data_IF_711049759504
#
_entry.id   IF_711049759504
#
_cell.length_a   1.000
_cell.length_b   1.000
_cell.length_c   1.000
_cell.angle_alpha   90.00
_cell.angle_beta   90.00
_cell.angle_gamma   90.00
#
_symmetry.space_group_name_H-M   'P 1'
#
loop_
_entity.id
_entity.type
_entity.pdbx_description
1 polymer ?
#
# COMPACT_ATOMS: atom_id res chain seq x y z
N UNK A 1 0.41 24.35 -0.76
CA UNK A 1 0.48 22.90 -1.18
C UNK A 1 -1.23 23.06 -1.55
N UNK A 2 -1.55 22.50 -2.54
CA UNK A 2 -2.60 21.55 -3.25
C UNK A 2 -3.16 20.65 -1.96
N UNK A 3 -4.29 19.82 -3.20
CA UNK A 3 -5.30 19.06 -1.86
C UNK A 3 -3.85 17.99 -1.69
N UNK A 4 -3.76 16.85 -1.28
CA UNK A 4 -3.75 15.45 -0.94
C UNK A 4 -4.80 14.34 -1.77
N UNK A 5 -3.96 14.16 -2.64
CA UNK A 5 -4.57 12.42 -3.34
C UNK A 5 -4.10 11.35 -2.74
N UNK A 6 -5.07 10.95 -2.08
CA UNK A 6 -4.61 8.76 -2.00
C UNK A 6 -4.92 8.29 -3.14
N UNK A 7 -3.69 7.05 -3.80
CA UNK A 7 -4.31 6.45 -4.91
C UNK A 7 -4.00 4.98 -4.47
N UNK A 8 -5.35 4.42 -4.52
CA UNK A 8 -5.30 2.96 -4.13
C UNK A 8 -5.89 1.88 -5.58
N UNK A 9 -5.67 0.55 -5.16
CA UNK A 9 -6.33 -0.69 -5.78
C UNK A 9 -7.95 -0.56 -5.76
N UNK A 10 -8.41 -0.82 -6.48
CA UNK A 10 -9.70 -1.01 -6.30
C UNK A 10 -9.91 -2.80 -5.45
N UNK A 11 -10.80 -2.47 -4.21
CA UNK A 11 -10.85 -3.57 -3.43
C UNK A 11 -11.98 -4.47 -4.44
N UNK A 12 -11.79 -5.67 -3.42
CA UNK A 12 -12.51 -7.11 -4.40
C UNK A 12 -13.88 -6.74 -3.76
N UNK A 13 -14.30 -5.99 -2.93
CA UNK A 13 -15.77 -5.57 -2.71
C UNK A 13 -15.70 -4.25 -2.36
N UNK A 14 -16.79 -3.26 -3.44
CA UNK A 14 -16.78 -2.14 -3.25
C UNK A 14 -16.76 -1.36 -1.87
N UNK A 15 -17.39 -1.77 -0.64
CA UNK A 15 -17.69 -1.54 0.14
C UNK A 15 -16.57 -1.33 1.15
N UNK A 16 -15.39 -1.65 0.87
CA UNK A 16 -14.10 -2.11 1.43
C UNK A 16 -13.55 -0.23 1.46
N UNK A 17 -14.26 0.32 0.05
CA UNK A 17 -13.46 1.31 -0.35
C UNK A 17 -13.24 2.79 0.92
N UNK A 18 -14.63 2.41 1.81
CA UNK A 18 -14.92 3.09 3.41
C UNK A 18 -13.37 3.30 4.07
N UNK A 19 -12.69 2.11 3.80
CA UNK A 19 -11.25 1.91 4.75
C UNK A 19 -10.28 3.13 4.33
N UNK A 20 -10.46 3.51 2.97
CA UNK A 20 -9.50 4.28 2.41
C UNK A 20 -10.18 6.00 2.73
N UNK A 21 -11.28 5.61 2.52
CA UNK A 21 -11.90 7.00 2.71
C UNK A 21 -12.06 7.68 3.91
N UNK A 22 -12.14 6.27 5.12
CA UNK A 22 -11.87 6.95 6.69
C UNK A 22 -10.19 7.34 7.06
N UNK A 23 -9.50 7.03 6.56
CA UNK A 23 -8.22 7.14 6.66
C UNK A 23 -7.97 8.57 5.79
N UNK A 24 -8.20 9.27 4.75
CA UNK A 24 -8.25 10.43 4.12
C UNK A 24 -9.36 11.28 5.15
N UNK A 25 -10.17 10.79 5.30
CA UNK A 25 -11.11 12.08 6.55
C UNK A 25 -10.32 12.04 7.58
N UNK A 26 -9.58 11.26 8.20
CA UNK A 26 -8.73 11.24 9.50
C UNK A 26 -7.68 12.49 9.60
N UNK A 27 -6.60 11.95 8.26
CA UNK A 27 -5.86 12.42 7.46
C UNK A 27 -6.73 14.42 7.36
N UNK A 28 -7.53 14.49 6.48
CA UNK A 28 -7.74 16.04 6.36
C UNK A 28 -8.18 16.54 7.39
N UNK A 29 -8.42 15.84 9.06
CA UNK A 29 -9.07 16.55 10.12
C UNK A 29 -7.74 17.28 10.77
N UNK A 30 -7.03 15.48 10.60
CA UNK A 30 -5.20 16.17 11.33
C UNK A 30 -4.74 17.32 10.81
N UNK A 31 -4.31 17.57 9.57
CA UNK A 31 -3.59 17.91 8.74
C UNK A 31 -4.34 19.82 8.14
N UNK A 32 -5.69 19.81 8.62
CA UNK A 32 -6.41 20.72 8.01
C UNK A 32 -6.28 21.24 6.51
N UNK A 33 -6.13 20.33 5.72
CA UNK A 33 -6.04 20.05 4.29
C UNK A 33 -6.92 19.25 3.80
N UNK A 34 -7.59 19.20 2.66
CA UNK A 34 -8.12 18.37 1.28
C UNK A 34 -7.75 17.63 1.03
N UNK A 35 -7.94 15.96 1.44
CA UNK A 35 -7.77 14.67 1.31
C UNK A 35 -8.67 14.24 0.49
N UNK A 36 -8.50 13.50 -0.46
CA UNK A 36 -9.16 13.15 -1.57
C UNK A 36 -8.94 11.37 -2.01
N UNK A 37 -9.74 10.31 -2.45
CA UNK A 37 -9.28 9.49 -2.81
C UNK A 37 -9.59 8.75 -4.01
N UNK A 38 -8.54 7.88 -4.78
CA UNK A 38 -8.88 7.93 -6.14
C UNK A 38 -8.50 6.50 -6.66
N UNK A 39 -9.28 5.78 -6.86
CA UNK A 39 -9.00 4.31 -7.50
C UNK A 39 -7.85 3.78 -9.10
N UNK A 40 -7.43 3.65 -9.22
CA UNK A 40 -6.50 3.51 -10.18
C UNK A 40 -6.85 3.13 -11.25
N UNK A 41 -7.85 2.44 -11.52
CA UNK A 41 -8.90 2.83 -12.68
C UNK A 41 -9.25 4.07 -13.18
N UNK A 42 -9.68 4.74 -12.41
CA UNK A 42 -9.95 6.17 -12.60
C UNK A 42 -8.89 6.76 -13.39
N UNK A 43 -7.47 6.85 -12.75
CA UNK A 43 -5.98 6.98 -13.27
C UNK A 43 -5.79 6.74 -14.74
N UNK A 44 -6.21 5.24 -14.83
CA UNK A 44 -5.69 4.64 -16.03
C UNK A 44 -6.86 4.80 -17.05
N UNK A 45 -8.17 5.35 -16.76
CA UNK A 45 -9.34 6.05 -17.54
C UNK A 45 -9.39 7.35 -18.14
N UNK A 46 -8.51 8.04 -17.17
CA UNK A 46 -8.66 10.23 -16.85
C UNK A 46 -7.14 10.55 -17.43
N UNK A 47 -6.37 9.75 -17.03
CA UNK A 47 -4.76 10.29 -16.75
C UNK A 47 -4.47 11.48 -16.28
N UNK A 48 -3.51 12.24 -16.65
CA UNK A 48 -3.47 13.43 -15.35
C UNK A 48 -4.72 14.26 -15.44
N UNK A 49 -6.00 13.95 -15.62
CA UNK A 49 -7.18 15.02 -15.26
C UNK A 49 -7.74 14.75 -14.18
N UNK A 50 -7.22 13.35 -13.28
CA UNK A 50 -7.71 13.09 -12.12
C UNK A 50 -7.02 14.15 -11.12
N UNK A 51 -6.01 14.99 -11.41
CA UNK A 51 -4.97 15.66 -10.61
C UNK A 51 -4.92 16.77 -10.91
N UNK A 52 -4.30 17.95 -10.22
CA UNK A 52 -4.45 19.46 -10.49
C UNK A 52 -2.84 19.56 -10.13
N UNK A 53 -2.44 20.81 -10.71
CA UNK A 53 -1.33 21.68 -10.45
C UNK A 53 -1.21 21.82 -8.77
N UNK A 54 0.70 20.92 -8.65
CA UNK A 54 0.40 21.51 -6.81
C UNK A 54 -0.33 20.32 -6.08
N UNK A 55 -0.83 19.34 -6.53
CA UNK A 55 -1.48 18.25 -5.50
C UNK A 55 -0.37 17.62 -5.27
N UNK A 56 -0.35 17.06 -3.66
CA UNK A 56 1.03 16.14 -3.65
C UNK A 56 -0.24 14.07 -3.67
N UNK A 57 -0.03 13.83 -4.75
CA UNK A 57 -0.22 12.44 -4.62
C UNK A 57 0.48 11.37 -4.52
N UNK A 58 -0.46 10.57 -2.74
CA UNK A 58 0.55 9.36 -2.54
C UNK A 58 -0.22 8.16 -2.95
N UNK A 59 0.62 7.57 -3.63
CA UNK A 59 0.26 6.23 -3.95
C UNK A 59 0.07 5.35 -2.81
N UNK A 60 -0.70 4.54 -2.38
CA UNK A 60 -1.11 3.54 -1.67
C UNK A 60 -0.69 2.55 -2.09
N UNK A 61 -0.02 1.92 -3.06
CA UNK A 61 0.68 1.07 -3.82
C UNK A 61 1.33 0.39 -2.75
N UNK A 62 1.41 -1.18 -2.44
CA UNK A 62 2.13 -1.67 -1.69
C UNK A 62 3.41 -2.04 -2.30
N UNK A 63 4.01 -1.79 -3.56
CA UNK A 63 5.23 -2.18 -4.47
C UNK A 63 5.21 -1.21 -5.59
N UNK A 64 6.32 -1.28 -6.21
CA UNK A 64 6.43 -0.88 -7.55
C UNK A 64 5.79 -1.57 -8.70
N UNK A 65 5.60 -0.85 -10.04
CA UNK A 65 5.07 -2.13 -10.51
C UNK A 65 4.06 -1.29 -12.06
N UNK A 66 3.52 -1.84 -12.76
CA UNK A 66 2.89 -1.01 -13.37
C UNK A 66 1.98 -0.18 -13.80
N UNK A 67 1.30 -0.12 -12.46
CA UNK A 67 0.47 1.05 -12.00
C UNK A 67 0.86 1.99 -11.48
N UNK A 68 1.98 2.05 -10.59
CA UNK A 68 3.13 2.93 -10.10
C UNK A 68 3.28 4.09 -10.88
N UNK A 69 3.78 3.40 -11.87
CA UNK A 69 4.32 4.02 -12.68
C UNK A 69 2.97 4.86 -13.79
N UNK A 70 1.96 4.57 -13.98
CA UNK A 70 0.89 5.15 -14.75
C UNK A 70 0.23 6.21 -13.32
N UNK A 71 0.37 5.73 -12.19
CA UNK A 71 -0.03 7.16 -11.17
C UNK A 71 1.23 8.46 -11.42
N UNK A 72 2.66 7.82 -11.36
CA UNK A 72 3.84 8.99 -11.30
C UNK A 72 3.72 9.89 -12.77
N UNK A 73 3.37 8.92 -14.04
CA UNK A 73 3.12 9.75 -15.17
C UNK A 73 2.20 10.81 -15.41
N UNK A 74 0.68 10.48 -14.63
CA UNK A 74 -0.03 11.06 -14.82
C UNK A 74 0.05 12.33 -13.84
N UNK A 75 0.30 11.94 -12.96
CA UNK A 75 0.48 13.21 -11.72
C UNK A 75 1.88 14.22 -11.96
N UNK A 76 2.95 13.75 -13.06
CA UNK A 76 3.86 14.70 -13.31
C UNK A 76 3.03 15.45 -14.56
N UNK A 77 2.36 14.66 -15.72
CA UNK A 77 1.43 15.47 -16.54
C UNK A 77 0.61 16.61 -16.39
N UNK A 78 0.31 16.34 -14.64
CA UNK A 78 -0.90 17.06 -14.23
C UNK A 78 0.18 18.55 -13.65
N UNK A 79 1.36 18.11 -13.37
CA UNK A 79 2.50 19.32 -12.34
C UNK A 79 1.87 19.22 -10.85
N UNK A 80 1.74 17.55 -10.90
CA UNK A 80 1.46 17.70 -9.39
C UNK A 80 2.83 16.49 -8.66
N UNK A 81 3.10 16.69 -7.17
CA UNK A 81 4.25 16.04 -7.16
C UNK A 81 3.58 14.63 -6.33
N UNK A 82 4.73 13.39 -6.55
CA UNK A 82 4.06 12.19 -6.53
C UNK A 82 4.70 11.64 -5.75
N UNK A 83 4.43 10.63 -4.64
CA UNK A 83 5.25 9.82 -3.46
C UNK A 83 4.35 8.57 -3.48
N UNK A 84 5.37 7.52 -3.72
CA UNK A 84 4.88 6.24 -3.50
C UNK A 84 6.30 5.12 -4.32
N UNK A 85 5.82 3.76 -3.72
CA UNK A 85 5.24 3.61 -3.46
C UNK A 85 4.98 3.18 -1.92
N UNK A 86 3.87 2.32 -1.42
CA UNK A 86 3.99 2.37 0.29
C UNK A 86 5.48 1.55 0.14
N UNK A 87 6.11 2.84 1.52
CA UNK A 87 7.86 2.02 1.50
C UNK A 87 7.56 0.79 2.07
N UNK A 88 8.89 -0.21 1.37
CA UNK A 88 8.75 -1.60 2.18
C UNK A 88 9.11 -1.47 3.86
N UNK A 89 9.99 -0.72 4.41
CA UNK A 89 10.11 -0.77 5.60
C UNK A 89 8.78 -0.62 6.50
N UNK A 90 7.87 0.29 6.14
CA UNK A 90 6.60 0.46 6.50
C UNK A 90 5.76 -0.61 6.91
N UNK A 91 5.12 -1.51 5.73
CA UNK A 91 5.12 -3.07 5.81
C UNK A 91 5.36 -3.93 6.43
N UNK A 92 6.68 -4.32 6.35
CA UNK A 92 7.66 -4.69 7.32
C UNK A 92 7.73 -4.38 8.47
N UNK A 93 6.99 -3.20 9.36
CA UNK A 93 7.26 -2.70 10.63
C UNK A 93 5.59 -2.92 11.10
N UNK A 94 4.62 -3.42 10.06
CA UNK A 94 3.55 -3.24 10.71
C UNK A 94 2.95 -4.51 10.20
N UNK A 95 3.91 -5.25 9.39
CA UNK A 95 3.68 -6.91 9.73
C UNK A 95 4.55 -7.43 10.95
N UNK A 96 5.23 -7.11 10.91
CA UNK A 96 6.43 -7.78 12.15
C UNK A 96 5.36 -8.26 13.61
N UNK A 97 4.90 -7.54 14.10
CA UNK A 97 4.43 -7.51 15.46
C UNK A 97 2.87 -9.02 15.44
N UNK A 98 2.28 -8.79 14.45
CA UNK A 98 1.30 -9.63 14.06
C UNK A 98 1.50 -11.41 13.76
N UNK A 99 3.13 -11.39 13.23
CA UNK A 99 3.90 -12.76 13.36
C UNK A 99 4.99 -12.68 14.31
N UNK A 100 4.92 -12.50 15.04
CA UNK A 100 5.75 -12.72 16.61
C UNK A 100 5.73 -14.06 17.11
N UNK A 101 6.41 -15.25 16.59
CA UNK A 101 6.72 -16.53 17.20
C UNK A 101 5.80 -17.48 16.30
N UNK A 102 6.04 -16.65 15.14
CA UNK A 102 5.24 -17.99 13.48
C UNK A 102 6.82 -18.29 12.87
N UNK A 103 6.98 -19.68 12.92
CA UNK A 103 8.34 -19.69 12.42
C UNK A 103 8.34 -19.83 10.67
N UNK A 104 7.38 -19.53 10.21
CA UNK A 104 7.14 -19.88 8.86
C UNK A 104 6.10 -18.59 8.43
N UNK A 105 6.50 -17.81 7.42
CA UNK A 105 5.12 -16.59 7.01
C UNK A 105 5.50 -16.57 5.40
N UNK A 106 4.11 -16.79 4.99
CA UNK A 106 3.83 -16.37 3.68
C UNK A 106 3.33 -14.81 3.41
N UNK A 107 3.74 -14.18 2.48
CA UNK A 107 3.51 -13.14 1.89
C UNK A 107 2.75 -13.39 0.35
N UNK A 108 1.73 -13.93 0.18
CA UNK A 108 0.82 -13.76 -0.69
C UNK A 108 0.80 -12.54 -1.54
N UNK A 109 0.69 -12.52 -3.08
CA UNK A 109 0.97 -11.63 -3.86
C UNK A 109 0.48 -11.84 -5.01
N UNK A 110 -0.48 -10.90 -5.76
CA UNK A 110 -0.35 -11.02 -7.01
C UNK A 110 0.63 -10.08 -7.92
N UNK A 111 0.98 -11.00 -8.99
CA UNK A 111 2.26 -10.90 -9.83
C UNK A 111 1.91 -10.04 -10.48
N UNK A 112 2.92 -8.48 -10.78
CA UNK A 112 2.61 -7.83 -11.72
C UNK A 112 2.80 -8.15 -12.99
N UNK A 113 2.04 -7.07 -14.61
CA UNK A 113 1.91 -7.41 -15.66
C UNK A 113 3.24 -6.99 -16.03
N UNK A 114 4.03 -5.74 -16.06
CA UNK A 114 5.08 -5.31 -16.63
C UNK A 114 5.53 -4.83 -15.21
N UNK A 115 7.02 -4.45 -15.23
CA UNK A 115 7.92 -4.06 -13.83
C UNK A 115 7.99 -5.46 -12.91
N UNK A 116 7.85 -6.80 -12.91
CA UNK A 116 8.15 -7.97 -12.43
C UNK A 116 9.16 -8.03 -11.34
N UNK A 117 10.23 -7.67 -11.73
CA UNK A 117 11.40 -7.43 -11.00
C UNK A 117 11.31 -6.57 -10.16
N UNK A 118 10.52 -5.11 -10.11
CA UNK A 118 10.77 -4.03 -9.52
C UNK A 118 9.76 -4.57 -7.85
N UNK A 119 8.81 -5.23 -8.33
CA UNK A 119 7.93 -5.73 -7.72
C UNK A 119 8.68 -6.86 -6.83
N UNK A 120 9.09 -7.71 -6.92
CA UNK A 120 9.94 -8.61 -6.52
C UNK A 120 11.21 -7.88 -5.74
N UNK A 121 11.75 -7.09 -6.16
CA UNK A 121 12.61 -6.25 -5.13
C UNK A 121 12.14 -5.77 -4.07
N UNK A 122 10.91 -5.30 -4.32
CA UNK A 122 9.93 -4.54 -2.92
C UNK A 122 9.61 -5.49 -2.07
N UNK A 123 8.78 -6.33 -2.65
CA UNK A 123 8.34 -7.57 -1.76
C UNK A 123 9.43 -8.79 -1.11
N UNK A 124 10.80 -8.87 -1.81
CA UNK A 124 11.76 -9.15 -1.31
C UNK A 124 12.56 -8.54 -0.04
N UNK A 125 12.60 -6.53 -0.33
CA UNK A 125 12.76 -5.90 1.03
C UNK A 125 12.11 -6.39 1.97
N UNK A 126 10.32 -6.36 1.68
CA UNK A 126 9.65 -6.60 2.75
C UNK A 126 9.67 -7.77 3.57
N UNK A 127 10.14 -9.00 2.58
CA UNK A 127 9.97 -10.53 3.61
C UNK A 127 11.66 -10.75 4.22
N UNK A 128 12.93 -9.74 3.69
CA UNK A 128 13.58 -9.74 4.54
C UNK A 128 13.91 -9.42 5.76
N UNK A 129 13.41 -7.58 5.59
CA UNK A 129 12.72 -7.27 6.64
C UNK A 129 12.22 -7.70 7.72
N UNK A 130 10.84 -8.57 7.55
CA UNK A 130 10.18 -9.43 8.04
C UNK A 130 10.77 -10.25 9.26
N UNK A 131 11.30 -11.34 8.15
CA UNK A 131 12.47 -12.18 8.26
C UNK A 131 13.88 -11.71 9.24
N UNK A 132 14.12 -10.73 9.49
CA UNK A 132 15.05 -10.15 10.31
C UNK A 132 14.56 -9.64 12.00
N UNK A 133 13.22 -8.87 11.65
CA UNK A 133 12.61 -8.28 12.70
C UNK A 133 11.41 -9.91 13.94
N UNK A 134 11.09 -10.91 13.20
CA UNK A 134 10.66 -11.94 13.64
C UNK A 134 11.09 -13.34 13.89
N UNK A 135 12.70 -13.73 12.74
CA UNK A 135 13.21 -14.80 12.96
C UNK A 135 12.67 -15.58 12.42
N UNK A 136 11.31 -15.34 11.58
CA UNK A 136 10.71 -16.11 10.87
C UNK A 136 11.19 -16.30 9.68
N UNK A 137 11.34 -17.70 8.66
CA UNK A 137 11.40 -17.80 7.45
C UNK A 137 10.39 -17.47 6.64
N UNK A 138 10.52 -16.00 6.01
CA UNK A 138 9.05 -15.50 4.91
C UNK A 138 9.95 -16.34 3.67
N UNK A 139 8.37 -16.35 3.00
CA UNK A 139 8.37 -16.88 1.79
C UNK A 139 7.89 -16.19 1.20
N UNK A 140 7.98 -15.62 -0.53
CA UNK A 140 6.68 -14.77 -0.96
C UNK A 140 5.69 -15.80 -2.12
N UNK A 141 4.49 -15.96 -1.90
CA UNK A 141 3.27 -16.72 -2.83
C UNK A 141 2.82 -16.08 -3.59
N UNK A 142 2.98 -16.73 -4.89
CA UNK A 142 1.99 -16.12 -5.81
C UNK A 142 0.58 -16.28 -5.71
N UNK A 143 -0.47 -15.90 -5.87
CA UNK A 143 -1.32 -16.19 -6.11
C UNK A 143 -2.29 -17.13 -6.76
N UNK A 144 -1.02 -17.54 -8.01
CA UNK A 144 -1.67 -18.35 -8.63
C UNK A 144 -1.43 -19.82 -8.38
N UNK A 145 -0.17 -19.87 -7.38
CA UNK A 145 0.36 -21.06 -6.77
C UNK A 145 -0.18 -20.90 -5.58
N UNK A 146 -1.00 -20.75 -4.54
CA UNK A 146 -0.86 -20.61 -3.09
C UNK A 146 -0.25 -21.79 -2.71
N UNK A 147 0.76 -21.61 -1.93
CA UNK A 147 1.41 -22.92 -0.94
C UNK A 147 0.81 -22.25 0.49
N UNK A 148 -0.13 -23.24 1.36
CA UNK A 148 -0.24 -22.69 2.85
C UNK A 148 0.77 -22.90 3.61
N UNK A 149 1.36 -21.69 4.26
CA UNK A 149 2.27 -21.85 5.82
C UNK A 149 1.24 -21.32 6.70
N UNK A 150 2.08 -21.56 8.04
CA UNK A 150 2.19 -21.67 9.17
C UNK A 150 1.11 -20.06 9.46
N UNK A 151 1.78 -19.24 9.25
CA UNK A 151 1.17 -18.01 8.83
C UNK A 151 1.52 -17.45 7.43
N UNK A 152 0.48 -16.29 7.23
CA UNK A 152 0.25 -16.05 6.14
C UNK A 152 -0.57 -14.85 6.17
N UNK A 153 -0.01 -13.71 5.53
CA UNK A 153 -0.05 -12.27 5.29
C UNK A 153 -0.38 -12.13 3.32
N UNK A 154 -1.85 -11.30 3.31
CA UNK A 154 -1.86 -10.35 1.82
C UNK A 154 -0.78 -9.43 1.50
N UNK A 155 0.04 -9.68 0.34
CA UNK A 155 0.53 -7.86 0.26
C UNK A 155 -0.69 -7.37 -0.82
N UNK A 156 -1.95 -7.34 -0.51
CA UNK A 156 -3.00 -6.07 -0.75
C UNK A 156 -3.02 -5.20 0.04
N UNK A 157 -3.60 -3.73 0.01
CA UNK A 157 -3.90 -3.11 1.06
C UNK A 157 -5.36 -3.39 1.43
N UNK A 158 -6.16 -3.64 0.75
CA UNK A 158 -7.22 -3.71 0.69
C UNK A 158 -8.03 -5.51 0.25
N UNK A 159 -9.04 -5.80 1.32
CA UNK A 159 -9.93 -7.14 1.07
C UNK A 159 -9.83 -7.30 -0.94
N UNK A 160 -9.34 -8.44 -0.95
CA UNK A 160 -9.74 -9.08 -2.36
C UNK A 160 -9.10 -10.55 -2.60
N UNK A 161 -8.93 -10.84 -3.49
CA UNK A 161 -8.23 -12.24 -4.25
C UNK A 161 -7.27 -12.90 -3.30
N UNK A 162 -6.39 -11.75 -3.08
CA UNK A 162 -5.09 -12.50 -2.37
C UNK A 162 -5.42 -12.34 -1.02
N UNK A 163 -6.59 -11.91 -0.06
CA UNK A 163 -7.15 -11.81 1.16
C UNK A 163 -7.84 -13.10 1.21
N UNK A 164 -8.35 -13.33 0.10
CA UNK A 164 -9.73 -14.87 0.45
C UNK A 164 -8.28 -15.98 -0.03
N UNK A 165 -7.16 -16.23 -0.61
CA UNK A 165 -5.98 -16.99 -1.29
C UNK A 165 -5.72 -17.19 0.96
N UNK A 166 -5.33 -15.96 1.34
CA UNK A 166 -4.86 -16.47 2.79
C UNK A 166 -6.15 -16.93 3.64
N UNK A 167 -7.15 -15.80 3.61
CA UNK A 167 -8.14 -17.08 4.53
C UNK A 167 -8.53 -18.80 4.01
N UNK A 168 -8.24 -18.98 3.20
CA UNK A 168 -8.83 -20.23 2.72
C UNK A 168 -7.81 -21.16 3.08
N UNK A 169 -6.47 -20.72 3.58
CA UNK A 169 -5.53 -21.67 3.99
C UNK A 169 -5.14 -22.06 5.41
N UNK A 170 -6.61 -21.58 6.25
CA UNK A 170 -6.52 -21.24 7.61
C UNK A 170 -5.12 -21.40 8.26
N UNK A 171 -4.19 -20.44 8.06
CA UNK A 171 -2.61 -20.01 8.98
C UNK A 171 -3.18 -19.66 10.70
N UNK A 172 -2.34 -20.13 11.71
CA UNK A 172 -2.17 -19.85 12.72
C UNK A 172 -2.37 -18.24 13.04
N UNK A 173 -1.70 -17.51 11.78
CA UNK A 173 -2.40 -16.07 12.19
C UNK A 173 -2.00 -15.48 10.72
N UNK A 174 -3.10 -14.87 10.55
CA UNK A 174 -3.13 -14.31 9.88
C UNK A 174 -2.74 -12.34 9.36
N UNK A 175 -2.66 -11.93 8.27
CA UNK A 175 -2.72 -10.70 8.13
C UNK A 175 -3.72 -10.70 6.56
N UNK A 176 -5.11 -10.45 6.43
CA UNK A 176 -6.01 -10.49 5.05
C UNK A 176 -5.71 -9.59 4.29
N UNK A 177 -5.30 -8.15 4.80
CA UNK A 177 -5.38 -6.90 3.85
C UNK A 177 -4.16 -6.01 4.76
N UNK A 178 -3.65 -5.44 4.20
CA UNK A 178 -2.29 -4.47 4.80
C UNK A 178 -2.75 -2.95 5.76
N UNK A 179 -4.16 -2.44 5.63
CA UNK A 179 -4.41 -1.48 5.76
C UNK A 179 -4.92 -1.62 7.77
N UNK A 180 -5.47 -2.73 8.10
CA UNK A 180 -6.01 -2.85 9.41
C UNK A 180 -4.76 -2.98 9.87
N UNK A 181 -3.53 -3.33 9.83
CA UNK A 181 -2.34 -3.04 10.35
C UNK A 181 -1.46 -1.76 10.22
N UNK A 182 -1.62 -1.25 8.90
CA UNK A 182 -0.64 -0.20 8.18
C UNK A 182 -1.12 1.34 8.55
N UNK A 183 -2.64 1.48 8.59
CA UNK A 183 -3.47 2.71 8.45
C UNK A 183 -2.52 3.66 9.99
N UNK A 184 -2.16 3.30 11.24
CA UNK A 184 -1.45 4.70 11.88
C UNK A 184 -0.22 4.95 11.25
N UNK A 185 0.37 3.88 10.67
CA UNK A 185 1.97 3.97 10.21
C UNK A 185 1.49 4.61 8.60
N UNK A 186 0.82 4.48 8.05
CA UNK A 186 0.28 5.34 6.69
C UNK A 186 0.32 6.77 7.19
N UNK A 187 -0.69 6.89 8.40
CA UNK A 187 -1.12 8.56 8.81
C UNK A 187 0.29 9.35 9.17
N UNK A 188 1.41 9.07 9.99
CA UNK A 188 2.56 9.13 10.36
C UNK A 188 3.33 9.81 9.18
N UNK A 189 3.50 8.39 8.14
CA UNK A 189 3.96 8.67 6.63
C UNK A 189 3.46 10.22 6.20
N UNK A 190 2.50 10.17 5.69
CA UNK A 190 1.75 11.29 5.19
C UNK A 190 1.84 12.38 5.99
N UNK A 191 1.79 12.58 7.22
CA UNK A 191 1.71 13.40 7.91
C UNK A 191 3.57 14.24 7.75
N UNK A 192 4.25 13.24 7.81
CA UNK A 192 5.64 13.73 7.45
C UNK A 192 5.72 14.02 6.25
N UNK A 193 4.97 14.02 5.34
CA UNK A 193 5.46 14.46 4.22
C UNK A 193 4.43 15.62 3.85
N UNK A 194 3.89 15.81 4.32
CA UNK A 194 2.83 17.20 4.33
C UNK A 194 3.56 18.83 4.90
N UNK A 195 4.31 17.68 6.04
CA UNK A 195 5.12 18.40 6.82
C UNK A 195 6.36 19.17 5.70
N UNK A 196 6.30 18.74 5.12
CA UNK A 196 7.67 18.93 4.30
C UNK A 196 7.31 20.06 2.89
N UNK A 197 6.11 20.12 3.03
CA UNK A 197 5.32 20.96 2.48
C UNK A 197 4.82 21.76 2.51
N UNK A 198 5.01 22.61 4.06
CA UNK A 198 4.44 24.13 4.59
C UNK A 198 6.12 24.70 4.26
N UNK A 199 6.14 25.95 3.75
CA UNK A 199 7.26 26.73 3.50
C UNK A 199 7.43 27.06 5.38
N UNK A 200 8.80 26.77 5.38
CA UNK A 200 9.30 27.00 7.17
C UNK A 200 8.78 28.76 7.34
N UNK A 201 8.28 28.92 7.93
CA UNK A 201 7.36 30.00 8.52
C UNK A 201 9.21 31.06 8.65
N UNK A 202 9.24 32.10 7.97
CA UNK A 202 9.90 33.18 8.09
C UNK A 202 9.70 34.24 8.92
#
# INVERSE_FOLDING_TARGET
MGRIVLVYHEPGDPESARLVEDLAARLARKLGVRVDTVQIKEVESMGGRVFNQGDLVVSLLPARGGHLYTVDEAAREAGARHVGPIPPSLTARALAPAFKGCREVGIVYWPAKRFKEEQREDLGEIASRLAAATGARVELVSISDVKCLECMASSSLLPGRASRAVESCQPSRKVPYLLSWLGGLLEEWIEGLAALEKPAEG
#
